data_IF_034856817506
#
_entry.id   IF_034856817506
#
_cell.length_a   1.000
_cell.length_b   1.000
_cell.length_c   1.000
_cell.angle_alpha   90.00
_cell.angle_beta   90.00
_cell.angle_gamma   90.00
#
_symmetry.space_group_name_H-M   'P 1'
#
loop_
_entity.id
_entity.type
_entity.pdbx_description
1 polymer ?
#
# COMPACT_ATOMS: atom_id res chain seq x y z
N UNK A 1 -25.97 -6.91 -15.56
CA UNK A 1 -24.30 -7.56 -15.24
C UNK A 1 -24.43 -7.93 -13.84
N UNK A 2 -24.54 -9.13 -13.36
CA UNK A 2 -24.43 -10.17 -12.02
C UNK A 2 -23.20 -10.02 -11.18
N UNK A 3 -22.79 -9.42 -9.99
CA UNK A 3 -21.75 -9.97 -9.32
C UNK A 3 -22.16 -10.73 -7.90
N UNK A 4 -21.61 -11.35 -7.31
CA UNK A 4 -21.65 -11.83 -6.00
C UNK A 4 -20.82 -10.39 -5.09
N UNK A 5 -20.12 -9.91 -5.09
CA UNK A 5 -19.12 -9.03 -4.46
C UNK A 5 -18.95 -7.78 -5.64
N UNK A 6 -19.04 -6.36 -5.23
CA UNK A 6 -18.77 -4.99 -5.83
C UNK A 6 -18.09 -4.13 -4.84
N UNK A 7 -16.86 -3.77 -5.24
CA UNK A 7 -16.04 -3.05 -4.34
C UNK A 7 -16.11 -1.79 -5.10
N UNK A 8 -16.52 -0.62 -4.31
CA UNK A 8 -16.34 0.46 -4.94
C UNK A 8 -15.23 1.45 -4.62
N UNK A 9 -14.12 1.05 -5.24
CA UNK A 9 -13.26 2.27 -5.12
C UNK A 9 -11.78 0.78 -5.32
N UNK A 10 -10.82 1.45 -6.24
CA UNK A 10 -9.46 0.51 -6.71
C UNK A 10 -8.40 0.92 -5.82
N UNK A 11 -8.21 1.40 -4.70
CA UNK A 11 -7.57 1.87 -3.48
C UNK A 11 -6.57 0.53 -3.32
N UNK A 12 -5.87 0.64 -1.94
CA UNK A 12 -4.65 -0.74 -1.71
C UNK A 12 -5.98 -1.78 -0.85
N UNK A 13 -7.31 -0.87 0.25
CA UNK A 13 -7.80 -2.08 0.64
C UNK A 13 -8.89 -2.02 -0.82
N UNK A 14 -9.53 -1.75 -0.97
CA UNK A 14 -10.62 -2.58 -2.00
C UNK A 14 -9.55 -3.59 -3.26
N UNK A 15 -8.68 -3.28 -3.47
CA UNK A 15 -7.71 -4.29 -4.16
C UNK A 15 -7.37 -5.17 -3.37
N UNK A 16 -7.01 -5.07 -2.33
CA UNK A 16 -6.82 -6.65 -0.96
C UNK A 16 -7.77 -7.09 -0.71
N UNK A 17 -9.08 -6.67 -0.88
CA UNK A 17 -10.11 -7.33 -0.74
C UNK A 17 -10.66 -8.25 -1.98
N UNK A 18 -10.27 -7.68 -3.20
CA UNK A 18 -10.30 -8.55 -4.38
C UNK A 18 -9.08 -9.28 -4.30
N UNK A 19 -8.41 -9.29 -4.22
CA UNK A 19 -7.01 -10.25 -4.39
C UNK A 19 -7.72 -11.75 -3.13
N UNK A 20 -7.94 -10.77 -2.18
CA UNK A 20 -8.24 -12.08 -0.49
C UNK A 20 -8.77 -12.90 -1.16
N UNK A 21 -10.25 -12.02 -1.76
CA UNK A 21 -11.87 -13.48 -1.74
C UNK A 21 -11.38 -13.91 -3.27
N UNK A 22 -10.58 -13.40 -4.23
CA UNK A 22 -9.96 -14.38 -5.32
C UNK A 22 -9.35 -15.70 -4.68
N UNK A 23 -8.36 -15.23 -4.12
CA UNK A 23 -7.37 -16.21 -3.26
C UNK A 23 -8.30 -17.67 -2.55
N UNK A 24 -9.17 -17.14 -1.91
CA UNK A 24 -10.12 -17.66 -0.67
C UNK A 24 -11.05 -18.59 -1.87
N UNK A 25 -11.53 -17.85 -2.81
CA UNK A 25 -12.42 -18.78 -3.76
C UNK A 25 -11.92 -19.90 -4.20
N UNK A 26 -10.70 -19.70 -4.92
CA UNK A 26 -10.02 -20.59 -5.56
C UNK A 26 -9.36 -21.42 -4.90
N UNK A 27 -8.69 -21.34 -3.71
CA UNK A 27 -8.77 -22.39 -2.80
C UNK A 27 -9.79 -23.26 -1.81
N UNK A 28 -11.05 -23.10 -1.96
CA UNK A 28 -12.35 -23.61 -1.81
C UNK A 28 -12.73 -24.26 -3.29
N UNK A 29 -12.25 -24.07 -4.22
CA UNK A 29 -12.79 -24.76 -5.52
C UNK A 29 -14.09 -23.95 -5.61
N UNK A 30 -14.34 -22.45 -5.55
CA UNK A 30 -15.62 -22.12 -5.95
C UNK A 30 -15.44 -20.73 -6.92
N UNK A 31 -16.53 -20.48 -7.73
CA UNK A 31 -16.57 -19.68 -8.27
C UNK A 31 -17.01 -18.81 -8.00
N UNK A 32 -16.19 -17.41 -7.68
CA UNK A 32 -16.93 -16.05 -7.23
C UNK A 32 -16.66 -14.98 -7.45
N UNK A 33 -17.70 -14.07 -8.32
CA UNK A 33 -17.48 -13.02 -9.32
C UNK A 33 -17.69 -11.94 -8.51
N UNK A 34 -16.33 -11.16 -8.46
CA UNK A 34 -15.81 -10.14 -8.18
C UNK A 34 -15.86 -8.89 -9.12
N UNK A 35 -16.03 -7.57 -8.85
CA UNK A 35 -15.95 -6.35 -9.86
C UNK A 35 -15.77 -5.52 -8.55
N UNK A 36 -14.19 -4.69 -9.38
CA UNK A 36 -13.97 -3.44 -8.55
C UNK A 36 -14.32 -2.32 -9.21
N UNK A 37 -15.02 -1.37 -8.68
CA UNK A 37 -15.00 -0.02 -9.61
C UNK A 37 -14.37 1.21 -9.26
N UNK A 38 -13.26 1.77 -10.15
CA UNK A 38 -12.42 2.46 -9.70
C UNK A 38 -13.48 3.45 -10.74
N UNK A 39 -12.87 5.00 -9.91
CA UNK A 39 -13.22 6.41 -10.51
C UNK A 39 -12.41 6.91 -12.02
N UNK A 40 -10.72 6.11 -11.79
CA UNK A 40 -9.90 6.80 -12.23
C UNK A 40 -9.67 5.97 -13.41
N UNK A 41 -9.40 6.69 -14.51
CA UNK A 41 -9.12 5.96 -16.00
C UNK A 41 -8.40 4.84 -16.13
N UNK A 42 -7.80 4.57 -14.93
CA UNK A 42 -6.78 3.54 -14.45
C UNK A 42 -6.89 3.25 -13.19
N UNK A 43 -6.20 1.73 -13.06
CA UNK A 43 -6.03 1.69 -11.44
C UNK A 43 -4.63 2.33 -11.02
N UNK A 44 -4.66 3.32 -10.08
CA UNK A 44 -3.33 4.19 -9.24
C UNK A 44 -3.79 5.61 -9.64
N UNK A 45 -4.81 6.23 -11.01
CA UNK A 45 -4.72 7.46 -11.55
C UNK A 45 -4.89 8.55 -10.53
N UNK A 46 -5.92 7.95 -9.41
CA UNK A 46 -6.12 8.76 -8.21
C UNK A 46 -5.59 8.86 -7.20
N UNK A 47 -4.20 7.89 -7.21
CA UNK A 47 -3.73 7.52 -5.72
C UNK A 47 -2.95 9.04 -5.59
N UNK A 48 -2.43 9.13 -4.11
CA UNK A 48 -1.76 10.68 -3.94
C UNK A 48 -1.32 10.04 -3.03
N UNK A 49 0.09 9.72 -2.07
CA UNK A 49 0.54 9.37 -1.59
C UNK A 49 2.21 10.31 -1.16
N UNK A 50 2.65 9.87 -0.70
CA UNK A 50 4.09 9.93 0.16
C UNK A 50 4.63 9.22 0.67
N UNK A 51 4.20 8.12 0.29
CA UNK A 51 4.14 6.81 1.43
C UNK A 51 5.22 6.41 1.61
N UNK A 52 5.67 6.51 3.16
CA UNK A 52 6.22 4.71 4.03
C UNK A 52 5.73 4.05 4.36
N UNK A 53 5.74 2.99 3.89
CA UNK A 53 5.23 1.65 3.56
C UNK A 53 5.58 0.85 4.47
N UNK A 54 4.67 0.48 5.62
CA UNK A 54 4.99 -0.68 6.43
C UNK A 54 4.71 -2.41 6.10
N UNK A 55 5.24 -3.50 5.84
CA UNK A 55 4.95 -4.42 4.39
C UNK A 55 3.99 -5.25 5.55
N UNK A 56 3.69 -5.26 6.89
CA UNK A 56 3.18 -6.64 7.28
C UNK A 56 1.77 -7.06 6.98
N UNK A 57 0.79 -6.02 6.46
CA UNK A 57 -0.18 -6.58 5.83
C UNK A 57 -0.11 -6.62 4.21
N UNK A 58 0.64 -6.30 3.22
CA UNK A 58 1.05 -7.25 2.55
C UNK A 58 2.19 -8.43 2.42
N UNK A 59 3.47 -8.74 3.53
CA UNK A 59 3.67 -9.62 3.74
C UNK A 59 2.66 -10.96 4.16
N UNK A 60 1.51 -10.56 4.95
CA UNK A 60 0.22 -11.54 4.74
C UNK A 60 -0.72 -11.49 3.86
N UNK A 61 -0.71 -11.05 2.79
CA UNK A 61 -1.67 -10.65 1.90
C UNK A 61 -0.99 -11.59 0.41
N UNK A 62 0.86 -11.30 0.27
CA UNK A 62 1.32 -11.98 -0.87
C UNK A 62 2.74 -12.05 -0.18
N UNK A 63 2.60 -13.25 0.80
CA UNK A 63 4.62 -13.96 1.44
C UNK A 63 5.31 -13.38 0.33
N UNK A 64 5.45 -13.44 -0.64
CA UNK A 64 6.65 -13.79 -1.60
C UNK A 64 6.24 -12.73 -2.87
N UNK A 65 5.70 -11.54 -2.17
CA UNK A 65 5.65 -10.74 -3.14
C UNK A 65 7.02 -9.83 -3.57
N UNK A 66 7.84 -10.12 -3.02
CA UNK A 66 9.30 -9.72 -3.46
C UNK A 66 9.42 -10.65 -4.93
N UNK A 67 9.40 -11.74 -4.85
CA UNK A 67 9.45 -12.54 -6.07
C UNK A 67 8.89 -12.20 -6.92
N UNK A 68 7.13 -12.30 -6.65
CA UNK A 68 6.51 -11.51 -7.51
C UNK A 68 6.51 -10.39 -8.50
N UNK A 69 7.50 -9.46 -7.68
CA UNK A 69 8.47 -8.28 -8.67
C UNK A 69 7.58 -7.09 -8.15
N UNK A 70 6.47 -7.15 -7.33
CA UNK A 70 6.24 -5.98 -6.35
C UNK A 70 6.89 -4.10 -6.05
N UNK A 71 6.37 -3.65 -6.79
CA UNK A 71 7.11 -2.28 -6.72
C UNK A 71 7.70 -1.80 -5.50
N UNK A 72 7.79 -2.34 -3.97
CA UNK A 72 8.14 -2.17 -2.96
C UNK A 72 10.02 -2.32 -2.95
N UNK A 73 10.79 -1.21 -3.20
CA UNK A 73 12.08 -1.43 -3.40
C UNK A 73 13.20 -1.04 -2.29
N UNK A 74 12.62 0.23 -2.34
CA UNK A 74 13.34 1.44 -1.72
C UNK A 74 13.57 1.28 -0.21
N UNK A 75 14.50 0.52 0.65
CA UNK A 75 14.26 0.65 2.00
C UNK A 75 14.44 1.80 2.99
N UNK A 76 13.89 1.82 4.17
CA UNK A 76 14.29 3.75 4.91
C UNK A 76 15.21 2.98 5.31
N UNK A 77 16.01 4.19 5.52
CA UNK A 77 17.79 4.03 5.44
C UNK A 77 17.79 4.97 7.07
N UNK A 78 16.88 5.91 7.25
CA UNK A 78 16.56 7.11 8.37
C UNK A 78 15.71 7.42 8.60
N UNK A 79 15.41 8.49 9.82
CA UNK A 79 14.25 9.36 9.72
C UNK A 79 15.17 10.46 10.11
N UNK A 80 14.30 11.99 9.30
CA UNK A 80 15.17 12.85 9.85
C UNK A 80 13.46 13.43 10.45
N UNK A 81 13.45 14.64 11.70
CA UNK A 81 12.43 15.36 11.72
C UNK A 81 13.15 16.40 12.23
N UNK A 82 12.00 17.71 11.74
CA UNK A 82 13.03 18.80 11.89
C UNK A 82 11.66 19.85 12.72
N UNK A 83 12.09 20.44 13.42
CA UNK A 83 11.00 21.25 14.24
C UNK A 83 11.25 22.76 13.06
N UNK A 84 10.39 23.88 12.27
CA UNK A 84 10.69 24.56 11.90
C UNK A 84 10.55 25.82 12.46
N UNK A 85 11.77 26.62 13.10
CA UNK A 85 11.46 27.84 13.76
C UNK A 85 11.10 29.13 13.37
N UNK A 86 11.00 29.84 12.11
CA UNK A 86 10.71 30.20 11.09
C UNK A 86 11.15 30.07 9.24
N UNK A 87 10.87 31.18 8.38
CA UNK A 87 10.83 30.94 7.33
C UNK A 87 12.11 30.46 6.99
N UNK A 88 13.26 30.21 7.86
CA UNK A 88 14.68 30.22 6.89
C UNK A 88 15.46 29.40 8.21
N UNK A 89 15.06 29.00 8.94
CA UNK A 89 15.33 27.90 10.41
C UNK A 89 14.27 26.74 10.78
N UNK A 90 15.71 25.72 11.03
CA UNK A 90 14.85 24.42 11.66
C UNK A 90 15.84 24.08 12.70
N UNK A 91 15.30 23.46 13.65
CA UNK A 91 15.90 22.79 14.53
C UNK A 91 15.91 21.35 14.27
N UNK A 92 16.64 20.39 14.59
CA UNK A 92 16.52 18.73 14.11
C UNK A 92 16.24 18.53 15.40
N UNK A 93 15.08 17.44 15.85
CA UNK A 93 14.40 16.82 17.00
C UNK A 93 15.59 15.95 17.15
N UNK A 94 16.20 15.39 17.96
CA UNK A 94 17.07 14.49 18.62
C UNK A 94 16.40 13.04 18.68
N UNK A 95 16.31 11.80 17.84
CA UNK A 95 15.88 10.93 18.01
C UNK A 95 15.34 10.03 19.39
N UNK A 96 16.20 10.87 20.73
CA UNK A 96 15.12 10.18 21.81
C UNK A 96 13.79 11.50 21.96
N UNK A 97 14.24 11.69 21.46
CA UNK A 97 12.57 12.43 21.24
C UNK A 97 10.90 12.66 20.48
N UNK A 98 11.82 11.59 19.37
CA UNK A 98 10.99 11.27 18.41
C UNK A 98 9.89 10.21 18.64
N UNK A 99 8.78 10.42 18.51
CA UNK A 99 7.29 9.34 19.00
C UNK A 99 7.76 8.28 18.08
N UNK A 100 7.32 6.99 19.10
CA UNK A 100 7.98 5.93 18.37
C UNK A 100 7.21 5.53 16.86
N UNK A 101 5.44 5.97 16.64
CA UNK A 101 5.00 5.68 15.31
C UNK A 101 5.67 6.26 14.10
N UNK A 102 7.07 7.18 14.68
CA UNK A 102 7.85 8.04 13.69
C UNK A 102 9.38 7.06 13.07
N UNK A 103 9.21 6.21 13.85
CA UNK A 103 10.20 5.65 13.19
C UNK A 103 10.41 4.24 12.52
N UNK A 104 10.68 4.60 11.38
CA UNK A 104 10.67 3.60 10.18
C UNK A 104 11.44 2.72 9.50
N UNK A 105 12.16 2.03 11.10
CA UNK A 105 12.93 0.85 11.03
C UNK A 105 12.16 -0.07 10.12
N UNK A 106 12.71 -0.65 9.13
CA UNK A 106 11.96 -1.73 8.19
C UNK A 106 11.46 -1.60 7.64
N UNK A 107 11.00 -0.44 7.22
CA UNK A 107 9.85 0.11 5.87
C UNK A 107 10.45 0.74 5.18
N UNK A 108 9.52 0.81 4.14
CA UNK A 108 9.72 1.06 2.59
C UNK A 108 9.17 2.32 1.90
N UNK A 109 10.11 3.77 1.36
CA UNK A 109 9.51 4.25 0.49
C UNK A 109 8.72 4.08 -0.93
N UNK A 110 7.74 4.20 -0.79
CA UNK A 110 6.97 3.27 -2.15
C UNK A 110 6.13 4.50 -2.96
N UNK A 111 5.68 4.11 -4.32
CA UNK A 111 4.88 4.90 -4.42
C UNK A 111 3.88 3.95 -4.53
N UNK A 112 2.41 4.19 -3.95
CA UNK A 112 1.16 3.76 -3.46
C UNK A 112 0.72 3.51 -4.61
N UNK A 113 0.60 4.20 -5.59
CA UNK A 113 -0.24 4.36 -6.62
C UNK A 113 0.58 3.31 -7.79
N UNK A 114 1.83 2.81 -7.99
CA UNK A 114 2.08 1.54 -8.26
C UNK A 114 1.83 0.65 -7.90
N UNK A 115 1.95 0.41 -6.44
CA UNK A 115 1.47 -0.53 -5.84
C UNK A 115 0.00 -1.08 -6.06
N UNK A 116 -0.66 -0.04 -6.36
CA UNK A 116 -2.18 -0.64 -6.18
C UNK A 116 -2.26 -0.93 -7.95
N UNK A 117 -1.62 -0.32 -8.99
CA UNK A 117 -1.56 -0.80 -10.01
C UNK A 117 -0.87 -2.86 -9.81
N UNK A 118 0.05 -3.28 -9.59
CA UNK A 118 0.65 -3.89 -9.35
C UNK A 118 -0.90 -5.19 -8.54
N UNK A 119 -1.55 -4.77 -7.74
CA UNK A 119 -2.45 -5.16 -6.94
C UNK A 119 -3.62 -6.07 -8.17
N UNK A 120 -3.66 -4.20 -8.88
CA UNK A 120 -4.79 -4.64 -9.67
C UNK A 120 -4.30 -5.32 -10.93
N UNK A 121 -3.18 -6.08 -10.99
CA UNK A 121 -3.06 -7.22 -12.24
C UNK A 121 -2.83 -8.67 -10.96
N UNK A 122 -3.02 -8.70 -10.00
CA UNK A 122 -3.50 -9.82 -9.34
C UNK A 122 -4.62 -9.69 -8.71
N UNK A 123 -5.68 -8.96 -8.62
CA UNK A 123 -7.14 -8.77 -8.10
C UNK A 123 -7.92 -9.81 -9.21
#
# INVERSE_FOLDING_TARGET
MEFDVVIVGGGPAGLSVACRLAQLAEADGKELSVVVVEKGSEIGAHILSGNVFESHALDELYPDWKEQGAPVKTKVTGDRIHYLTGEKSAIRVPGMFVPLPMHNKGNYIISLGRLCQWLGEKA
#
